data_IF_197186606399
#
_entry.id   IF_197186606399
#
_cell.length_a   1.000
_cell.length_b   1.000
_cell.length_c   1.000
_cell.angle_alpha   90.00
_cell.angle_beta   90.00
_cell.angle_gamma   90.00
#
_symmetry.space_group_name_H-M   'P 1'
#
loop_
_entity.id
_entity.type
_entity.pdbx_description
1 polymer ?
#
# COMPACT_ATOMS: atom_id res chain seq x y z
N UNK A 1 -13.40 45.92 -53.05
CA UNK A 1 -14.49 45.49 -52.48
C UNK A 1 -14.17 44.03 -52.85
N UNK A 2 -14.93 43.01 -52.23
CA UNK A 2 -14.50 41.59 -52.28
C UNK A 2 -13.50 40.66 -51.57
N UNK A 3 -13.50 40.92 -50.28
CA UNK A 3 -14.31 39.63 -49.40
C UNK A 3 -13.85 38.10 -49.77
N UNK A 4 -12.82 37.76 -48.61
CA UNK A 4 -12.05 36.50 -48.51
C UNK A 4 -13.70 35.83 -48.20
N UNK A 5 -13.05 34.44 -49.17
CA UNK A 5 -14.44 33.31 -48.49
C UNK A 5 -13.78 32.45 -47.71
N UNK A 6 -14.27 32.04 -46.25
CA UNK A 6 -14.14 31.59 -44.73
C UNK A 6 -14.36 30.07 -45.49
N UNK A 7 -13.55 28.87 -45.21
CA UNK A 7 -13.90 27.68 -45.31
C UNK A 7 -14.73 27.26 -43.78
N UNK A 8 -15.34 26.60 -43.93
CA UNK A 8 -15.85 25.84 -42.85
C UNK A 8 -15.14 24.56 -42.11
N UNK A 9 -14.68 24.74 -40.84
CA UNK A 9 -14.62 23.74 -40.01
C UNK A 9 -15.42 22.48 -39.87
N UNK A 10 -15.41 21.02 -40.02
CA UNK A 10 -16.21 19.98 -39.56
C UNK A 10 -16.54 20.11 -38.23
N UNK A 11 -17.92 19.80 -37.98
CA UNK A 11 -18.37 19.98 -36.35
C UNK A 11 -17.78 18.76 -35.88
N UNK A 12 -17.07 19.81 -34.66
CA UNK A 12 -16.71 18.30 -33.38
C UNK A 12 -18.27 17.75 -32.58
N UNK A 13 -18.51 16.71 -32.85
CA UNK A 13 -19.29 15.74 -32.13
C UNK A 13 -19.01 15.71 -30.75
N UNK A 14 -19.07 16.18 -29.97
CA UNK A 14 -19.39 15.82 -28.37
C UNK A 14 -19.77 15.10 -28.00
N UNK A 15 -19.09 13.65 -28.25
CA UNK A 15 -19.09 12.31 -27.28
C UNK A 15 -18.80 12.60 -26.23
N UNK A 16 -20.02 12.94 -25.13
CA UNK A 16 -20.08 13.12 -23.71
C UNK A 16 -19.80 11.60 -23.32
N UNK A 17 -18.44 11.78 -22.24
CA UNK A 17 -17.44 10.61 -21.89
C UNK A 17 -18.15 10.54 -20.61
N UNK A 18 -18.67 8.97 -20.35
CA UNK A 18 -19.36 9.15 -19.38
C UNK A 18 -18.49 8.60 -17.95
N UNK A 19 -17.74 9.24 -16.76
CA UNK A 19 -17.71 8.69 -15.59
C UNK A 19 -17.90 7.42 -15.08
N UNK A 20 -16.80 6.94 -14.37
CA UNK A 20 -16.86 5.62 -14.01
C UNK A 20 -16.67 5.48 -12.62
N UNK A 21 -17.02 4.39 -11.67
CA UNK A 21 -16.95 4.31 -9.90
C UNK A 21 -16.46 3.05 -10.26
N UNK A 22 -15.45 2.44 -9.54
CA UNK A 22 -14.96 0.70 -9.21
C UNK A 22 -15.14 0.81 -8.23
N UNK A 23 -15.60 0.16 -7.66
CA UNK A 23 -15.96 -0.99 -6.44
C UNK A 23 -15.31 -1.94 -5.86
N UNK A 24 -14.31 -1.68 -5.06
CA UNK A 24 -13.55 -2.96 -4.29
C UNK A 24 -14.09 -2.81 -2.84
N UNK A 25 -14.62 -3.93 -2.16
CA UNK A 25 -14.89 -4.03 -0.95
C UNK A 25 -13.81 -4.82 -0.17
N UNK A 26 -13.86 -3.65 0.95
CA UNK A 26 -12.35 -4.66 1.95
C UNK A 26 -13.46 -4.72 3.25
N UNK A 27 -13.46 -5.98 4.15
CA UNK A 27 -13.84 -6.14 5.20
C UNK A 27 -13.50 -4.96 6.35
N UNK A 28 -14.53 -4.27 7.12
CA UNK A 28 -14.05 -3.36 7.94
C UNK A 28 -13.56 -3.99 9.69
N UNK A 29 -12.77 -3.69 10.15
CA UNK A 29 -11.82 -4.02 11.12
C UNK A 29 -12.30 -2.64 12.25
N UNK A 30 -13.33 -2.60 12.84
CA UNK A 30 -13.24 -1.83 14.21
C UNK A 30 -12.50 -0.80 14.73
N UNK A 31 -12.60 0.19 14.14
CA UNK A 31 -12.28 1.47 14.76
C UNK A 31 -10.82 2.50 13.97
N UNK A 32 -10.78 2.53 13.04
CA UNK A 32 -10.16 4.17 13.32
C UNK A 32 -10.86 4.81 11.98
N UNK A 33 -11.40 5.93 12.07
CA UNK A 33 -12.27 7.25 10.95
C UNK A 33 -11.93 6.54 9.46
N UNK A 34 -13.04 5.82 9.10
CA UNK A 34 -13.22 5.24 7.86
C UNK A 34 -12.78 6.25 7.02
N UNK A 35 -12.27 6.75 6.52
CA UNK A 35 -12.03 7.41 5.39
C UNK A 35 -11.82 6.14 4.56
N UNK A 36 -12.91 6.13 3.03
CA UNK A 36 -13.68 4.96 2.33
C UNK A 36 -11.99 5.15 1.74
N UNK A 37 -11.08 4.48 1.34
CA UNK A 37 -10.56 4.04 0.52
C UNK A 37 -10.80 5.38 -0.79
N UNK A 38 -10.00 6.32 -0.94
CA UNK A 38 -10.18 7.26 -2.30
C UNK A 38 -10.85 6.43 -3.59
N UNK A 39 -12.02 6.31 -3.76
CA UNK A 39 -12.43 5.90 -5.52
C UNK A 39 -11.39 6.42 -6.67
N UNK A 40 -10.25 5.66 -6.49
CA UNK A 40 -9.72 6.63 -7.99
C UNK A 40 -10.42 6.35 -9.71
N UNK A 41 -11.57 7.49 -9.54
CA UNK A 41 -12.08 7.94 -10.99
C UNK A 41 -10.72 8.92 -11.68
N UNK A 42 -10.73 7.28 -12.52
CA UNK A 42 -9.27 8.13 -13.35
C UNK A 42 -9.47 7.45 -14.46
N UNK A 43 -9.81 7.85 -15.80
CA UNK A 43 -9.46 7.61 -16.94
C UNK A 43 -8.47 6.96 -16.77
N UNK A 44 -8.90 5.56 -17.79
CA UNK A 44 -7.82 4.80 -18.36
C UNK A 44 -6.65 5.75 -18.99
N UNK A 45 -4.99 5.66 -19.40
CA UNK A 45 -4.51 6.09 -20.46
C UNK A 45 -4.50 5.13 -21.65
N UNK A 46 -4.51 5.99 -22.84
CA UNK A 46 -3.87 5.19 -23.76
C UNK A 46 -2.62 4.78 -23.89
N UNK A 47 -2.33 3.85 -24.49
CA UNK A 47 -0.86 3.40 -24.91
C UNK A 47 -0.06 4.43 -25.25
N UNK A 48 1.15 4.48 -23.98
CA UNK A 48 2.46 5.36 -24.42
C UNK A 48 1.67 6.63 -23.40
N UNK A 49 1.11 6.99 -23.05
CA UNK A 49 0.50 8.15 -22.27
C UNK A 49 0.75 8.21 -21.17
N UNK A 50 1.56 9.57 -20.96
CA UNK A 50 1.65 9.78 -19.49
C UNK A 50 0.96 9.88 -18.40
N UNK A 51 1.08 9.08 -17.16
CA UNK A 51 0.37 8.63 -16.26
C UNK A 51 0.34 9.79 -15.66
N UNK A 52 -1.00 10.10 -15.09
CA UNK A 52 -0.89 11.36 -13.88
C UNK A 52 -0.64 11.34 -12.75
N UNK A 53 -0.87 9.91 -12.26
CA UNK A 53 -0.21 9.57 -10.80
C UNK A 53 0.26 7.98 -10.43
N UNK A 54 0.70 7.76 -9.34
CA UNK A 54 1.00 6.59 -8.93
C UNK A 54 -0.14 5.70 -8.52
N UNK A 55 -1.45 6.29 -8.38
CA UNK A 55 -2.69 5.06 -8.10
C UNK A 55 -3.42 4.27 -9.55
N UNK A 56 -3.05 5.67 -10.75
CA UNK A 56 -3.30 5.21 -12.30
C UNK A 56 -2.53 3.90 -12.76
N UNK A 57 -1.19 4.15 -12.16
CA UNK A 57 -0.18 3.00 -12.80
C UNK A 57 -0.16 1.51 -11.87
N UNK A 58 -0.60 1.98 -10.43
CA UNK A 58 -1.30 0.84 -9.83
C UNK A 58 -2.47 0.57 -9.94
N UNK A 59 -3.90 0.34 -10.67
CA UNK A 59 -4.39 0.18 -11.35
C UNK A 59 -4.29 -0.65 -12.73
N UNK A 60 -3.77 0.29 -13.44
CA UNK A 60 -3.07 -0.34 -14.48
C UNK A 60 -2.25 -1.87 -14.44
N UNK A 61 -1.59 -1.79 -13.89
CA UNK A 61 -0.65 -2.93 -13.48
C UNK A 61 -1.65 -3.81 -12.96
N UNK A 62 -2.42 -3.81 -11.94
CA UNK A 62 -3.39 -4.41 -11.10
C UNK A 62 -4.02 -5.49 -12.12
N UNK A 63 -4.62 -4.40 -13.06
CA UNK A 63 -5.84 -4.96 -13.88
C UNK A 63 -4.46 -6.18 -15.35
N UNK A 64 -3.23 -5.84 -15.23
CA UNK A 64 -2.40 -6.67 -16.26
C UNK A 64 -2.48 -7.66 -15.58
N UNK A 65 -1.98 -7.73 -14.02
CA UNK A 65 -1.50 -9.13 -13.20
C UNK A 65 -2.84 -9.93 -12.59
N UNK A 66 -4.11 -9.61 -13.04
CA UNK A 66 -5.26 -10.04 -12.49
C UNK A 66 -6.21 -9.98 -14.10
N UNK A 67 -5.67 -10.26 -14.95
CA UNK A 67 -6.61 -10.07 -16.23
C UNK A 67 -7.35 -11.58 -16.32
N UNK A 68 -7.15 -12.46 -15.97
CA UNK A 68 -8.17 -13.87 -15.89
C UNK A 68 -8.98 -13.81 -14.59
N UNK A 69 -8.60 -13.21 -13.70
CA UNK A 69 -9.28 -13.07 -12.50
C UNK A 69 -10.32 -12.62 -12.70
N UNK A 70 -10.83 -10.94 -13.24
CA UNK A 70 -11.29 -10.33 -13.60
C UNK A 70 -12.45 -9.95 -14.55
N UNK A 71 -11.95 -10.89 -15.62
CA UNK A 71 -12.84 -10.86 -16.74
C UNK A 71 -14.55 -10.80 -16.98
N UNK A 72 -14.92 -11.38 -16.18
CA UNK A 72 -16.42 -11.38 -15.65
C UNK A 72 -16.90 -10.26 -14.75
N UNK A 73 -16.06 -9.68 -13.91
CA UNK A 73 -16.33 -8.72 -13.03
C UNK A 73 -16.29 -6.97 -13.89
N UNK A 74 -14.98 -6.96 -14.76
CA UNK A 74 -14.69 -5.66 -15.24
C UNK A 74 -15.68 -4.99 -16.46
N UNK A 75 -15.63 -3.86 -16.06
CA UNK A 75 -16.55 -2.92 -17.14
C UNK A 75 -15.92 -2.89 -18.53
N UNK A 76 -17.29 -2.70 -19.23
CA UNK A 76 -17.20 -2.95 -20.95
C UNK A 76 -15.23 -2.34 -21.60
N UNK A 77 -14.92 -1.13 -20.72
CA UNK A 77 -14.27 -0.14 -21.28
C UNK A 77 -12.54 -0.57 -20.42
N UNK A 78 -12.86 -1.34 -19.39
CA UNK A 78 -11.45 -1.18 -18.80
C UNK A 78 -11.14 -3.16 -19.63
N UNK A 79 -12.31 -3.79 -20.12
CA UNK A 79 -12.41 -4.77 -20.71
C UNK A 79 -11.17 -4.47 -22.16
N UNK A 80 -12.02 -3.46 -23.03
CA UNK A 80 -11.98 -3.13 -24.38
C UNK A 80 -9.96 -2.40 -23.94
N UNK A 81 -9.82 -2.05 -23.02
CA UNK A 81 -8.30 -1.56 -22.66
C UNK A 81 -7.27 -2.73 -22.81
N UNK A 82 -7.82 -3.63 -21.40
CA UNK A 82 -6.99 -5.07 -21.40
C UNK A 82 -6.65 -5.27 -22.70
N UNK A 83 -7.95 -5.67 -23.62
CA UNK A 83 -7.23 -6.60 -25.04
C UNK A 83 -6.91 -5.34 -25.82
N UNK A 84 -6.49 -4.18 -26.11
CA UNK A 84 -5.58 -3.45 -26.52
C UNK A 84 -4.05 -3.55 -26.00
N UNK A 85 -4.07 -3.34 -25.17
CA UNK A 85 -2.70 -3.35 -23.88
C UNK A 85 -1.85 -5.25 -23.41
N UNK A 86 -3.10 -6.17 -23.37
CA UNK A 86 -2.17 -7.51 -22.65
C UNK A 86 -1.61 -7.96 -24.19
N UNK A 87 -1.78 -7.54 -25.20
CA UNK A 87 -0.78 -7.95 -26.76
C UNK A 87 0.62 -7.14 -26.37
N UNK A 88 0.43 -5.74 -25.58
CA UNK A 88 1.88 -4.70 -25.92
C UNK A 88 2.75 -5.07 -25.32
N UNK A 89 3.89 -6.06 -25.22
CA UNK A 89 4.17 -6.05 -24.26
C UNK A 89 5.42 -5.11 -23.93
N UNK A 90 5.91 -4.11 -24.95
CA UNK A 90 6.70 -2.78 -24.90
C UNK A 90 5.99 -1.76 -23.65
N UNK A 91 4.56 -1.99 -24.12
CA UNK A 91 3.76 -0.70 -22.77
C UNK A 91 3.66 -2.03 -21.18
N UNK A 92 3.41 -2.81 -21.21
CA UNK A 92 3.74 -3.54 -20.26
C UNK A 92 5.40 -3.47 -19.29
N UNK A 93 6.27 -3.65 -20.15
CA UNK A 93 7.50 -3.47 -19.57
C UNK A 93 7.38 -2.27 -19.00
N UNK A 94 7.33 -1.19 -20.14
CA UNK A 94 7.20 0.43 -19.56
C UNK A 94 6.89 0.61 -18.32
N UNK A 95 5.49 0.29 -18.14
CA UNK A 95 4.46 -0.07 -16.69
C UNK A 95 5.54 -0.42 -15.58
N UNK A 96 5.98 -1.65 -15.83
CA UNK A 96 6.54 -2.63 -14.84
C UNK A 96 7.56 -1.50 -14.49
N UNK A 97 8.72 -1.36 -15.30
CA UNK A 97 9.90 0.05 -15.18
C UNK A 97 9.36 1.49 -14.68
N UNK A 98 8.08 1.46 -14.42
CA UNK A 98 7.88 3.41 -13.89
C UNK A 98 7.37 3.04 -12.54
N UNK A 99 6.94 2.04 -12.36
CA UNK A 99 6.60 1.11 -11.25
C UNK A 99 8.04 0.91 -10.23
N UNK A 100 8.78 0.16 -11.04
CA UNK A 100 10.48 0.14 -10.34
C UNK A 100 11.19 1.52 -9.94
N UNK A 101 10.81 2.28 -11.06
CA UNK A 101 11.43 3.66 -11.03
C UNK A 101 11.06 4.66 -9.88
N UNK A 102 9.69 4.46 -9.42
CA UNK A 102 8.96 5.10 -8.03
C UNK A 102 9.65 4.75 -7.08
N UNK A 103 9.74 3.38 -6.96
CA UNK A 103 9.99 2.61 -5.80
C UNK A 103 11.31 2.74 -5.39
N UNK A 104 12.59 3.04 -6.61
CA UNK A 104 13.69 3.37 -6.64
C UNK A 104 13.61 4.66 -6.10
N UNK A 105 13.24 5.48 -6.68
CA UNK A 105 13.38 6.79 -6.34
C UNK A 105 12.74 7.46 -4.41
N UNK A 106 11.89 6.41 -4.07
CA UNK A 106 11.72 6.62 -3.03
C UNK A 106 12.64 5.78 -1.94
N UNK A 107 13.39 4.62 -2.31
CA UNK A 107 14.63 4.69 -1.71
C UNK A 107 15.93 5.30 -1.22
N UNK A 108 16.07 6.15 -2.45
CA UNK A 108 17.20 6.99 -2.88
C UNK A 108 16.49 8.12 -1.80
N UNK A 109 15.50 8.92 -1.62
CA UNK A 109 15.07 9.69 -0.44
C UNK A 109 15.43 9.47 0.65
N UNK A 110 16.62 10.65 1.12
CA UNK A 110 16.21 10.26 2.89
C UNK A 110 15.37 10.88 3.63
N UNK A 111 14.14 11.92 3.44
CA UNK A 111 13.07 12.29 4.20
C UNK A 111 11.78 11.54 3.29
N UNK A 112 11.26 10.85 3.26
CA UNK A 112 9.85 9.92 3.13
C UNK A 112 8.50 10.94 3.95
N UNK A 113 8.16 11.76 3.46
CA UNK A 113 6.81 11.99 3.38
C UNK A 113 5.55 11.02 3.42
N UNK A 114 4.34 11.22 4.52
CA UNK A 114 3.20 10.59 4.10
C UNK A 114 2.82 10.26 2.50
N UNK A 115 2.72 11.48 1.81
CA UNK A 115 2.42 11.12 0.33
C UNK A 115 3.42 10.10 -0.62
N UNK A 116 4.94 10.81 -0.22
CA UNK A 116 5.38 9.80 -0.74
C UNK A 116 5.50 8.02 -0.37
N UNK A 117 5.31 7.61 0.86
CA UNK A 117 4.40 6.71 1.24
C UNK A 117 3.99 6.33 0.90
N UNK A 118 2.14 6.65 1.09
CA UNK A 118 1.21 6.84 0.24
C UNK A 118 1.54 6.04 -1.49
N UNK A 119 2.67 6.44 -2.14
CA UNK A 119 2.65 6.44 -3.35
C UNK A 119 3.04 4.90 -3.65
N UNK A 120 4.09 4.66 -3.00
CA UNK A 120 4.90 3.34 -2.88
C UNK A 120 4.09 2.13 -2.09
N UNK A 121 3.36 2.43 -0.86
CA UNK A 121 2.39 1.18 -0.47
C UNK A 121 1.37 0.78 -1.75
N UNK A 122 0.73 1.83 -2.36
CA UNK A 122 -0.32 2.03 -3.50
C UNK A 122 0.33 1.18 -4.14
N UNK A 123 1.12 0.79 -4.90
CA UNK A 123 2.19 -0.22 -5.71
C UNK A 123 2.28 -1.59 -4.61
N UNK A 124 2.27 -1.85 -4.02
CA UNK A 124 3.08 -2.74 -3.22
C UNK A 124 1.95 -4.43 -3.88
N UNK A 125 0.57 -3.80 -4.03
CA UNK A 125 -0.22 -5.06 -4.46
C UNK A 125 0.36 -5.67 -5.64
N UNK A 126 0.70 -4.85 -6.42
CA UNK A 126 1.02 -4.84 -8.23
C UNK A 126 2.25 -5.48 -8.63
N UNK A 127 3.52 -5.22 -7.80
CA UNK A 127 5.11 -5.27 -8.03
C UNK A 127 5.13 -6.89 -7.86
N UNK A 128 6.54 -7.27 -8.39
CA UNK A 128 6.50 -8.84 -8.47
C UNK A 128 7.74 -9.04 -6.46
N UNK A 129 7.55 -10.24 -6.19
CA UNK A 129 8.07 -10.36 -4.77
C UNK A 129 9.55 -9.71 -4.62
N UNK A 130 10.76 -9.66 -5.77
CA UNK A 130 11.83 -9.40 -5.45
C UNK A 130 11.61 -8.00 -4.91
N UNK A 131 10.86 -7.13 -6.04
CA UNK A 131 11.01 -5.57 -5.79
C UNK A 131 9.67 -5.45 -4.25
N UNK A 132 8.85 -6.10 -3.85
CA UNK A 132 8.12 -5.82 -2.91
C UNK A 132 8.93 -6.09 -1.32
N UNK A 133 10.07 -6.93 -1.33
CA UNK A 133 10.82 -7.71 -0.57
C UNK A 133 11.37 -6.39 -0.33
N UNK A 134 12.30 -6.11 -1.05
CA UNK A 134 13.38 -4.88 -1.31
C UNK A 134 12.85 -3.47 -0.58
N UNK A 135 11.48 -3.38 -0.91
CA UNK A 135 10.45 -2.42 -0.18
C UNK A 135 10.39 -2.42 0.58
N UNK A 136 10.32 -3.73 1.24
CA UNK A 136 9.77 -4.30 3.10
C UNK A 136 11.11 -3.99 3.21
N UNK A 137 12.13 -4.27 3.12
CA UNK A 137 13.12 -4.15 3.76
C UNK A 137 13.63 -2.83 4.07
N UNK A 138 13.24 -2.11 2.94
CA UNK A 138 13.89 -0.07 3.31
C UNK A 138 12.36 0.40 4.19
N UNK A 139 11.57 -0.15 4.31
CA UNK A 139 10.89 0.33 5.75
C UNK A 139 11.33 -0.30 7.35
N UNK A 140 11.57 -1.30 7.52
CA UNK A 140 12.76 -2.04 8.42
C UNK A 140 13.62 -1.28 8.81
N UNK A 141 14.30 -1.32 7.46
CA UNK A 141 15.47 -0.08 7.98
C UNK A 141 15.64 1.17 8.57
N UNK A 142 14.47 1.63 7.73
CA UNK A 142 13.99 3.05 7.99
C UNK A 142 13.32 3.23 9.52
N UNK A 143 13.11 2.19 9.93
CA UNK A 143 12.05 2.14 11.45
C UNK A 143 13.67 1.93 12.40
N UNK A 144 14.37 0.90 11.84
CA UNK A 144 15.20 -0.08 13.04
C UNK A 144 16.69 1.47 12.96
N UNK A 145 16.87 2.13 11.70
CA UNK A 145 17.84 3.24 11.58
C UNK A 145 17.64 4.75 12.68
N UNK A 146 16.23 4.93 12.03
CA UNK A 146 16.20 6.08 12.44
C UNK A 146 15.91 6.21 14.38
N UNK A 147 16.41 7.68 14.12
CA UNK A 147 16.40 8.20 16.06
C UNK A 147 15.12 8.54 16.29
N UNK A 148 14.54 9.22 16.03
CA UNK A 148 13.36 9.49 16.30
C UNK A 148 12.01 8.50 15.39
N UNK A 149 11.02 8.17 16.44
CA UNK A 149 10.03 6.94 15.42
C UNK A 149 9.30 8.12 14.41
N UNK A 150 9.37 7.62 12.85
CA UNK A 150 8.82 8.27 11.65
C UNK A 150 7.28 7.26 11.45
N UNK A 151 6.12 8.16 11.95
CA UNK A 151 5.03 7.50 11.89
C UNK A 151 4.49 7.08 10.77
N UNK A 152 5.13 7.62 9.73
CA UNK A 152 4.33 7.20 8.19
C UNK A 152 5.45 6.28 8.05
N UNK A 153 6.47 5.66 8.30
CA UNK A 153 7.24 4.66 7.95
C UNK A 153 6.75 3.50 8.24
N UNK A 154 6.24 3.54 9.67
CA UNK A 154 5.70 2.36 10.54
C UNK A 154 3.81 2.27 10.09
N UNK A 155 3.47 3.31 9.60
CA UNK A 155 2.16 2.88 8.81
C UNK A 155 2.25 2.34 7.42
N UNK A 156 3.36 3.20 6.47
CA UNK A 156 3.41 2.12 5.34
C UNK A 156 3.67 1.03 5.55
N UNK A 157 5.20 0.69 6.93
CA UNK A 157 5.34 -0.77 6.93
C UNK A 157 3.98 -1.96 7.42
N UNK A 158 3.01 -1.06 8.18
CA UNK A 158 1.70 -2.20 8.64
C UNK A 158 1.22 -2.46 7.12
N UNK A 159 0.90 -1.65 6.34
CA UNK A 159 0.22 -1.89 5.55
C UNK A 159 1.09 -2.65 3.94
N UNK A 160 1.96 -2.55 4.24
CA UNK A 160 2.23 -3.67 3.50
C UNK A 160 2.27 -4.77 3.79
N UNK A 161 2.69 -5.17 5.18
CA UNK A 161 2.29 -6.87 5.79
C UNK A 161 0.51 -6.89 5.71
N UNK A 162 0.04 -6.07 6.12
CA UNK A 162 -1.53 -5.98 5.67
C UNK A 162 -2.01 -6.71 4.37
N UNK A 163 -1.24 -5.57 3.24
CA UNK A 163 -1.06 -6.15 2.01
C UNK A 163 -0.55 -7.19 1.33
N UNK A 164 0.76 -8.00 1.70
CA UNK A 164 1.54 -9.16 1.08
C UNK A 164 0.55 -9.84 0.26
N UNK A 165 0.71 -10.51 -0.74
CA UNK A 165 0.53 -11.45 -1.20
C UNK A 165 0.93 -12.95 -0.87
N UNK A 166 0.09 -13.58 -0.97
CA UNK A 166 0.59 -15.24 -0.09
C UNK A 166 2.10 -15.33 -0.75
N UNK A 167 2.91 -15.85 0.10
CA UNK A 167 4.43 -15.87 -0.31
C UNK A 167 5.37 -14.88 -0.14
N UNK A 168 4.72 -13.56 -0.14
CA UNK A 168 5.88 -12.89 -0.38
C UNK A 168 6.37 -12.38 1.55
N UNK A 169 5.70 -12.77 2.20
CA UNK A 169 6.69 -12.53 3.27
C UNK A 169 6.84 -14.04 3.75
N UNK A 170 8.25 -13.89 4.12
CA UNK A 170 9.12 -15.24 5.13
C UNK A 170 8.68 -14.94 6.46
N UNK A 171 8.65 -16.39 7.03
CA UNK A 171 8.66 -16.54 8.53
C UNK A 171 9.06 -15.68 9.49
N UNK A 172 10.38 -16.06 8.60
CA UNK A 172 12.08 -15.24 9.75
C UNK A 172 11.97 -13.61 9.54
N UNK A 173 10.92 -13.18 8.53
CA UNK A 173 10.39 -11.43 8.21
C UNK A 173 10.04 -11.37 9.44
N UNK A 174 8.91 -12.01 9.54
CA UNK A 174 7.86 -11.52 10.49
C UNK A 174 7.93 -11.35 11.82
N UNK A 175 8.76 -12.85 12.25
CA UNK A 175 9.37 -12.36 13.59
C UNK A 175 10.62 -11.38 13.89
N UNK A 176 11.44 -11.40 12.61
CA UNK A 176 12.27 -9.87 13.01
C UNK A 176 11.87 -8.73 12.93
N UNK A 177 10.60 -8.50 12.43
CA UNK A 177 10.39 -7.57 12.31
C UNK A 177 8.85 -7.25 13.65
N UNK A 178 8.81 -8.37 14.22
CA UNK A 178 8.03 -7.94 15.70
C UNK A 178 9.00 -7.84 16.94
N UNK A 179 10.13 -8.90 16.54
CA UNK A 179 11.39 -7.95 17.45
C UNK A 179 11.58 -6.75 17.52
N UNK A 180 11.60 -6.24 16.07
CA UNK A 180 12.41 -4.70 16.25
C UNK A 180 10.72 -3.81 16.89
N UNK A 181 9.67 -4.12 16.26
CA UNK A 181 8.67 -3.35 17.24
C UNK A 181 8.41 -3.34 18.51
N UNK A 182 8.63 -4.70 19.10
CA UNK A 182 8.66 -5.15 20.13
C UNK A 182 9.52 -4.27 20.75
N UNK A 183 11.58 -4.18 20.55
CA UNK A 183 12.59 -3.02 21.28
C UNK A 183 11.60 -1.76 21.14
N UNK A 184 10.78 -1.36 20.08
CA UNK A 184 10.66 -0.06 19.93
C UNK A 184 9.81 0.37 20.88
N UNK A 185 8.70 -0.41 20.86
CA UNK A 185 7.97 -0.27 22.13
C UNK A 185 8.46 -0.16 23.30
N UNK A 186 9.14 -0.71 24.02
CA UNK A 186 9.92 -1.01 25.10
C UNK A 186 10.66 0.46 24.94
N UNK A 187 11.34 1.16 24.41
CA UNK A 187 12.13 1.73 24.25
C UNK A 187 10.93 3.61 24.42
N UNK A 188 10.56 3.36 24.16
CA UNK A 188 9.13 4.35 23.65
C UNK A 188 8.38 5.15 25.02
N UNK A 189 8.48 6.19 25.02
CA UNK A 189 7.72 6.75 26.59
C UNK A 189 6.66 6.67 26.95
N UNK A 190 6.43 6.34 27.64
CA UNK A 190 4.66 6.23 28.32
C UNK A 190 3.78 7.40 28.00
N UNK A 191 4.53 8.60 28.39
CA UNK A 191 3.88 9.91 27.30
C UNK A 191 3.48 9.94 26.37
N UNK A 192 3.98 9.15 25.48
CA UNK A 192 3.43 9.31 23.75
C UNK A 192 2.79 8.55 23.35
N UNK A 193 1.33 8.60 23.80
CA UNK A 193 0.53 7.52 23.55
C UNK A 193 0.27 7.59 21.68
N UNK A 194 0.26 8.39 20.97
CA UNK A 194 0.61 8.46 19.66
C UNK A 194 0.90 7.25 18.75
N UNK A 195 2.44 7.42 19.20
CA UNK A 195 3.71 6.67 19.53
C UNK A 195 3.56 5.10 19.81
N UNK A 196 2.71 4.71 21.03
CA UNK A 196 2.48 3.64 21.61
C UNK A 196 1.44 2.83 20.50
N UNK A 197 0.07 3.75 20.42
CA UNK A 197 -0.41 3.28 19.28
C UNK A 197 -0.44 2.93 17.97
N UNK A 198 0.44 4.01 17.69
CA UNK A 198 0.77 3.03 16.06
C UNK A 198 2.02 1.85 15.94
N UNK A 199 2.71 2.13 16.88
CA UNK A 199 3.18 0.88 17.20
C UNK A 199 3.07 -0.73 17.51
N UNK A 200 2.22 -0.47 18.62
CA UNK A 200 0.94 -1.40 19.02
C UNK A 200 0.13 -2.23 17.88
N UNK A 201 -0.27 -0.88 17.06
CA UNK A 201 -1.33 -1.14 15.97
C UNK A 201 -0.03 -2.05 14.82
N UNK A 202 1.09 -1.60 14.45
CA UNK A 202 2.18 -2.12 13.98
C UNK A 202 2.52 -3.45 14.49
N UNK A 203 2.34 -3.71 15.59
CA UNK A 203 2.57 -5.44 16.12
C UNK A 203 1.34 -6.41 15.91
N UNK A 204 0.30 -5.66 15.85
CA UNK A 204 -1.10 -6.68 15.57
C UNK A 204 -1.20 -6.81 14.05
N UNK A 205 -0.98 -6.09 12.95
CA UNK A 205 -1.41 -6.57 11.62
C UNK A 205 0.65 -7.58 11.14
N UNK A 206 1.36 -7.61 12.32
CA UNK A 206 2.27 -8.20 11.69
C UNK A 206 2.05 -9.87 13.07
N UNK A 207 1.40 -9.67 13.97
CA UNK A 207 0.76 -10.53 14.96
C UNK A 207 -0.50 -11.77 13.72
N UNK A 208 -0.74 -10.67 13.21
CA UNK A 208 -2.36 -11.13 12.05
C UNK A 208 -1.97 -12.04 11.00
N UNK A 209 -0.94 -11.45 10.47
CA UNK A 209 -0.05 -12.26 8.97
C UNK A 209 1.31 -13.14 9.74
N UNK A 210 1.46 -13.60 10.98
CA UNK A 210 1.96 -14.67 11.23
C UNK A 210 1.13 -15.96 11.79
N UNK A 211 -0.34 -14.99 12.42
CA UNK A 211 -1.23 -16.70 12.35
C UNK A 211 -1.97 -16.38 11.24
N UNK A 212 -2.10 -15.76 10.32
CA UNK A 212 -2.04 -16.27 8.60
C UNK A 212 -1.44 -17.37 7.66
N UNK A 213 -0.30 -17.26 8.19
CA UNK A 213 0.98 -17.87 7.98
C UNK A 213 1.46 -19.32 8.29
N UNK A 214 0.56 -18.82 9.67
CA UNK A 214 0.96 -20.32 10.79
C UNK A 214 2.29 -20.91 11.10
N UNK A 215 2.79 -19.58 11.59
CA UNK A 215 4.01 -19.14 12.11
C UNK A 215 4.15 -19.99 13.74
N UNK A 216 5.10 -20.77 13.71
CA UNK A 216 5.17 -22.00 15.12
C UNK A 216 6.29 -21.47 15.75
N UNK A 217 6.68 -21.41 17.31
CA UNK A 217 8.29 -21.35 17.85
C UNK A 217 8.84 -20.13 17.71
N UNK A 218 7.99 -19.16 18.25
CA UNK A 218 8.27 -17.64 18.84
C UNK A 218 8.96 -17.78 19.66
N UNK A 219 10.17 -17.23 20.13
CA UNK A 219 10.76 -17.25 21.34
C UNK A 219 10.23 -16.56 22.26
N UNK A 220 9.92 -17.58 23.41
CA UNK A 220 9.33 -17.38 24.42
C UNK A 220 9.68 -16.37 25.39
N UNK A 221 10.75 -16.31 25.92
CA UNK A 221 11.67 -15.70 26.74
C UNK A 221 11.81 -14.41 25.90
N UNK A 222 12.64 -14.51 24.77
CA UNK A 222 13.04 -12.93 24.44
C UNK A 222 12.03 -12.19 23.45
N UNK A 223 11.10 -12.81 23.26
CA UNK A 223 9.92 -12.13 22.52
C UNK A 223 8.13 -11.88 22.98
N UNK A 224 7.86 -13.20 22.85
CA UNK A 224 6.58 -13.78 23.43
C UNK A 224 6.33 -13.30 24.55
N UNK A 225 6.66 -13.30 25.75
CA UNK A 225 6.47 -13.28 27.11
C UNK A 225 6.92 -11.72 27.46
N UNK A 226 7.80 -11.09 27.20
CA UNK A 226 8.14 -9.94 27.49
C UNK A 226 6.91 -8.87 26.39
N UNK A 227 6.57 -8.84 25.22
CA UNK A 227 5.41 -8.42 24.85
C UNK A 227 4.21 -8.44 25.01
N UNK A 228 3.85 -9.64 25.96
CA UNK A 228 2.44 -10.08 26.17
C UNK A 228 2.52 -9.13 27.61
N UNK A 229 3.47 -9.37 28.64
CA UNK A 229 3.27 -8.42 29.94
C UNK A 229 3.62 -6.64 29.31
N UNK A 230 4.22 -6.67 28.56
CA UNK A 230 3.64 -5.11 27.94
C UNK A 230 2.44 -5.12 27.71
N UNK A 231 1.64 -5.62 26.89
CA UNK A 231 0.70 -5.66 26.17
C UNK A 231 -0.77 -6.34 27.20
N UNK A 232 0.18 -6.79 28.81
CA UNK A 232 -0.94 -6.39 29.69
C UNK A 232 -1.39 -5.43 30.14
N UNK A 233 0.37 -4.63 30.65
CA UNK A 233 -0.12 -3.67 31.36
C UNK A 233 -0.84 -2.49 30.47
N UNK A 234 -0.40 -2.23 29.10
CA UNK A 234 -1.83 -0.97 28.53
C UNK A 234 -2.92 -1.65 28.50
N UNK A 235 -3.41 -2.64 29.22
CA UNK A 235 -5.14 -3.48 29.09
C UNK A 235 -5.43 -2.40 30.73
N UNK A 236 -4.09 -2.14 31.02
CA UNK A 236 -4.75 -1.04 32.66
C UNK A 236 -4.86 0.41 32.75
N UNK A 237 -4.34 0.88 31.28
CA UNK A 237 -4.19 2.01 30.85
C UNK A 237 -5.46 3.04 31.25
N UNK A 238 -5.67 4.13 31.73
CA UNK A 238 -6.36 4.99 31.86
C UNK A 238 -6.71 5.67 30.80
N UNK A 239 -5.99 5.11 29.18
CA UNK A 239 -6.38 5.84 27.98
C UNK A 239 -6.95 5.33 27.07
N UNK A 240 -8.28 5.16 27.10
CA UNK A 240 -9.30 4.07 26.58
C UNK A 240 -8.85 3.24 24.72
N UNK A 241 -8.23 4.41 24.27
CA UNK A 241 -7.45 3.79 23.34
C UNK A 241 -6.41 2.77 22.84
N UNK A 242 -5.62 2.72 24.56
CA UNK A 242 -4.46 1.91 24.32
C UNK A 242 -5.03 1.17 25.02
N UNK A 243 -5.99 0.86 25.83
CA UNK A 243 -6.82 0.10 26.27
C UNK A 243 -7.47 -1.06 25.51
N UNK A 244 -8.06 -0.62 24.45
CA UNK A 244 -8.59 -1.39 23.52
C UNK A 244 -7.66 -1.90 22.30
N UNK A 245 -6.58 -1.48 21.91
CA UNK A 245 -5.84 -2.39 20.99
C UNK A 245 -4.81 -3.33 21.87
N UNK A 246 -4.54 -3.36 22.78
CA UNK A 246 -3.94 -4.19 23.89
C UNK A 246 -4.70 -5.38 24.49
N UNK A 247 -5.77 -5.16 24.27
CA UNK A 247 -7.07 -6.31 24.54
C UNK A 247 -7.09 -7.70 23.46
#
# INVERSE_FOLDING_TARGET
MDTVPIRPQPASSLKKQKQINIIATVPSHIFAENVRPGTVTAKLPEPDERLANTPLLACCLGLLNKSHELEDILEPVARDWLQVVENDEDEHERLKVLATDVIRTFKKEEIKDAKAVAEVVCLAPVIEKDLFRSLLGSFVDGIDHSKLLDIHQLQGLARLIQGADTGFLDADDLVKILALLATRLQETHQQSPQHIYQLTLAASYVLDAMADTKIEGLDRETLHEPLSLYLDALKGNAEPYLMYQAA
#
